data_IF_674333602991
#
_entry.id   IF_674333602991
#
_cell.length_a   1.000
_cell.length_b   1.000
_cell.length_c   1.000
_cell.angle_alpha   90.00
_cell.angle_beta   90.00
_cell.angle_gamma   90.00
#
_symmetry.space_group_name_H-M   'P 1'
#
loop_
_entity.id
_entity.type
_entity.pdbx_description
1 polymer ?
#
# COMPACT_ATOMS: atom_id res chain seq x y z
N UNK A 1 -7.21 -22.87 5.77
CA UNK A 1 -6.66 -21.31 6.86
C UNK A 1 -6.97 -20.60 5.90
N UNK A 2 -7.34 -19.27 6.09
CA UNK A 2 -7.53 -18.32 4.48
C UNK A 2 -6.10 -17.56 4.99
N UNK A 3 -5.52 -17.84 3.35
CA UNK A 3 -4.18 -16.57 3.20
C UNK A 3 -5.01 -15.50 3.29
N UNK A 4 -4.77 -14.66 4.17
CA UNK A 4 -4.85 -13.09 4.09
C UNK A 4 -4.18 -12.58 3.13
N UNK A 5 -4.86 -12.53 2.24
CA UNK A 5 -4.11 -11.28 0.65
C UNK A 5 -4.09 -10.32 1.66
N UNK A 6 -2.67 -9.86 1.72
CA UNK A 6 -2.58 -8.39 1.72
C UNK A 6 -2.47 -7.67 0.70
N UNK A 7 -1.96 -6.26 0.99
CA UNK A 7 -1.75 -5.64 0.05
C UNK A 7 -0.70 -4.23 0.75
N UNK A 8 0.35 -4.24 0.50
CA UNK A 8 1.21 -3.55 0.53
C UNK A 8 1.73 -2.46 -0.35
N UNK A 9 1.68 -1.09 0.65
CA UNK A 9 1.74 0.08 0.34
C UNK A 9 2.86 0.92 0.31
N UNK A 10 4.08 1.12 -0.53
CA UNK A 10 5.37 2.14 -0.29
C UNK A 10 5.81 3.48 -0.95
N UNK A 11 6.14 3.88 0.24
CA UNK A 11 6.65 5.12 -0.82
C UNK A 11 7.99 5.00 -0.51
N UNK A 12 8.90 5.07 -1.66
CA UNK A 12 10.27 5.38 -1.63
C UNK A 12 10.74 6.01 -1.15
N UNK A 13 10.36 7.59 -1.50
CA UNK A 13 10.73 8.76 -1.36
C UNK A 13 10.82 9.41 -0.12
N UNK A 14 9.77 8.56 0.58
CA UNK A 14 9.62 9.15 2.38
C UNK A 14 9.85 7.95 2.78
N UNK A 15 10.73 6.97 2.53
CA UNK A 15 10.15 5.46 3.56
C UNK A 15 8.77 5.17 4.13
N UNK A 16 7.47 6.16 3.73
CA UNK A 16 6.63 5.42 3.94
C UNK A 16 5.82 3.96 3.60
N UNK A 17 5.65 3.30 5.03
CA UNK A 17 5.04 1.55 4.35
C UNK A 17 3.78 1.03 5.11
N UNK A 18 2.69 0.88 4.59
CA UNK A 18 1.25 0.78 4.90
C UNK A 18 1.15 -0.30 4.34
N UNK A 19 -0.27 -1.36 5.17
CA UNK A 19 -0.53 -2.85 5.06
C UNK A 19 -2.36 -2.34 4.57
N UNK A 20 -2.56 -2.86 3.98
CA UNK A 20 -4.51 -2.83 3.72
C UNK A 20 -4.67 -4.35 3.85
N UNK A 21 -5.80 -5.20 3.94
CA UNK A 21 -6.43 -6.44 3.70
C UNK A 21 -7.18 -6.18 1.99
N UNK A 22 -7.18 -5.35 1.14
CA UNK A 22 -8.00 -5.14 0.21
C UNK A 22 -7.12 -4.12 -0.63
N UNK A 23 -7.51 -4.96 -1.91
CA UNK A 23 -6.46 -3.88 -2.86
C UNK A 23 -7.27 -2.28 -2.80
N UNK A 24 -8.39 -2.21 -2.60
CA UNK A 24 -8.96 -1.36 -2.78
C UNK A 24 -8.49 -0.33 -1.83
N UNK A 25 -8.58 -0.45 -0.43
CA UNK A 25 -8.23 0.46 0.52
C UNK A 25 -6.52 0.69 0.16
N UNK A 26 -5.74 0.00 -0.30
CA UNK A 26 -3.89 0.04 -0.37
C UNK A 26 -4.16 0.78 -1.62
N UNK A 27 -4.96 1.04 -2.35
CA UNK A 27 -5.29 2.26 -3.37
C UNK A 27 -5.31 3.18 -2.92
N UNK A 28 -6.48 3.27 -2.26
CA UNK A 28 -7.16 4.39 -1.57
C UNK A 28 -6.05 5.03 -0.79
N UNK A 29 -5.33 4.36 0.13
CA UNK A 29 -4.31 4.80 0.81
C UNK A 29 -2.95 5.60 -0.02
N UNK A 30 -2.83 5.20 -0.98
CA UNK A 30 -1.79 5.77 -2.16
C UNK A 30 -1.93 6.34 -2.42
N UNK A 31 -3.47 7.09 -3.25
CA UNK A 31 -3.64 8.29 -3.83
C UNK A 31 -3.85 9.34 -2.34
N UNK A 32 -4.64 9.00 -1.56
CA UNK A 32 -3.96 9.94 -0.15
C UNK A 32 -3.13 10.34 -0.24
N UNK A 33 -2.12 9.23 -0.08
CA UNK A 33 -0.60 10.22 0.40
C UNK A 33 -0.16 10.72 -0.80
N UNK A 34 -0.09 9.98 -2.00
CA UNK A 34 -0.07 10.79 -3.18
C UNK A 34 -0.31 12.52 -3.28
N UNK A 35 -1.70 13.00 -3.20
CA UNK A 35 -1.72 13.63 -2.83
C UNK A 35 -1.54 15.00 -2.10
N UNK A 36 -1.36 13.87 -0.52
CA UNK A 36 -0.56 14.74 0.44
C UNK A 36 0.52 15.30 0.45
N UNK A 37 1.82 14.41 -0.39
CA UNK A 37 2.86 14.04 -0.39
C UNK A 37 3.74 14.69 -1.88
N UNK A 38 3.03 14.17 -2.98
CA UNK A 38 3.19 14.53 -4.31
C UNK A 38 4.82 13.46 -4.32
N UNK A 39 4.45 12.80 -4.20
CA UNK A 39 5.59 11.12 -4.75
C UNK A 39 4.64 10.40 -5.15
N UNK A 40 4.91 9.13 -5.63
CA UNK A 40 4.32 8.16 -6.40
C UNK A 40 4.32 7.32 -5.21
N UNK A 41 3.13 6.21 -4.73
CA UNK A 41 3.16 5.23 -4.00
C UNK A 41 2.87 3.97 -4.84
N UNK A 42 3.86 2.96 -4.15
CA UNK A 42 3.86 1.74 -4.85
C UNK A 42 2.59 0.82 -3.90
N UNK A 43 1.75 0.34 -4.85
CA UNK A 43 0.42 -1.24 -4.33
C UNK A 43 1.21 -2.50 -5.30
N UNK A 44 1.56 -3.07 -3.96
CA UNK A 44 1.73 -4.45 -4.17
C UNK A 44 0.99 -5.54 -3.50
N UNK A 45 0.82 -6.57 -3.90
CA UNK A 45 0.45 -7.89 -3.25
C UNK A 45 1.24 -8.56 -2.10
N UNK A 46 1.24 -8.12 -1.04
CA UNK A 46 2.10 -8.90 0.26
C UNK A 46 1.69 -10.07 0.38
N UNK A 47 2.04 -11.29 -0.45
CA UNK A 47 2.78 -12.44 -0.11
C UNK A 47 3.26 -12.60 1.06
N UNK A 48 2.86 -12.38 2.20
CA UNK A 48 3.14 -12.74 3.89
C UNK A 48 4.48 -14.01 3.16
N UNK A 49 5.39 -14.44 3.92
CA UNK A 49 6.15 -15.59 3.46
C UNK A 49 6.17 -16.09 4.44
#
# INVERSE_FOLDING_TARGET
MSERTRWAVRCTVCDFRGRAPTRALANRLAEIHQSASGHDVDVARDRGH
#
